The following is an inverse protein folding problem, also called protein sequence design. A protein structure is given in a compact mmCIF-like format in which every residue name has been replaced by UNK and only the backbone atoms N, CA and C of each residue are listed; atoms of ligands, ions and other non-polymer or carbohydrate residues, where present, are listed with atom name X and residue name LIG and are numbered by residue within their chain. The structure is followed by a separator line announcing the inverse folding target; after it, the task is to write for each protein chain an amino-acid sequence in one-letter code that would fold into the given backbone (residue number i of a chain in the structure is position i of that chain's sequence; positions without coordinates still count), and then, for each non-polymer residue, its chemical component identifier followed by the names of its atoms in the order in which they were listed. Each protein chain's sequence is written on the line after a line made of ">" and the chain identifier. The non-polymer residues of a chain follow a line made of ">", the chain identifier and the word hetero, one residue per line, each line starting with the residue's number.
data_IF_037370300434
#
_entry.id   IF_037370300434
#
_cell.length_a   1.000
_cell.length_b   1.000
_cell.length_c   1.000
_cell.angle_alpha   90.00
_cell.angle_beta   90.00
_cell.angle_gamma   90.00
#
_symmetry.space_group_name_H-M   'P 1'
#
loop_
_entity.id
_entity.type
_entity.pdbx_description
1 polymer ?
#
# COMPACT_ATOMS: atom_id res chain seq x y z
N UNK A 1 19.86 1.26 -10.35
CA UNK A 1 18.90 2.10 -9.09
C UNK A 1 19.26 3.35 -8.57
N UNK A 2 18.71 4.40 -8.43
CA UNK A 2 19.11 5.92 -8.03
C UNK A 2 18.96 5.24 -6.53
N UNK A 3 19.51 5.31 -5.29
CA UNK A 3 18.70 4.74 -4.10
C UNK A 3 18.82 6.04 -3.28
N UNK A 4 19.35 6.64 -3.18
CA UNK A 4 18.96 7.96 -2.10
C UNK A 4 17.17 8.41 -2.82
N UNK A 5 16.55 8.33 -4.52
CA UNK A 5 15.54 8.34 -4.06
C UNK A 5 14.71 7.34 -4.40
N UNK A 6 15.30 6.11 -4.02
CA UNK A 6 14.53 5.42 -3.73
C UNK A 6 14.44 4.95 -2.28
N UNK A 7 15.42 5.58 -1.17
CA UNK A 7 14.77 5.61 -0.21
C UNK A 7 14.29 6.61 0.25
N UNK A 8 13.74 7.73 -0.23
CA UNK A 8 13.01 8.68 -0.02
C UNK A 8 11.56 8.16 -0.68
N UNK A 9 11.62 7.40 -1.14
CA UNK A 9 10.15 7.09 -2.14
C UNK A 9 9.56 6.10 -1.01
N UNK A 10 10.63 5.11 -0.11
CA UNK A 10 10.24 4.18 0.49
C UNK A 10 9.52 4.61 1.65
N UNK A 11 10.22 5.92 2.20
CA UNK A 11 10.05 6.24 3.57
C UNK A 11 8.43 7.23 3.08
N UNK A 12 8.60 7.74 2.27
CA UNK A 12 6.58 8.73 1.88
C UNK A 12 6.10 6.99 1.36
N UNK A 13 6.62 6.37 0.80
CA UNK A 13 5.39 5.37 0.65
C UNK A 13 5.36 4.62 2.03
N UNK A 14 6.45 4.66 2.76
CA UNK A 14 5.67 3.85 4.35
C UNK A 14 4.61 5.07 5.31
N UNK A 15 4.62 6.52 4.92
CA UNK A 15 4.29 7.47 5.73
C UNK A 15 2.57 7.34 5.23
N UNK A 16 2.97 7.35 4.07
CA UNK A 16 1.20 7.18 3.48
C UNK A 16 0.56 5.73 3.70
N UNK A 17 1.09 4.75 3.39
CA UNK A 17 0.49 3.49 4.00
C UNK A 17 0.75 3.33 5.17
N UNK A 18 1.10 3.93 6.49
CA UNK A 18 0.80 3.87 7.89
C UNK A 18 -0.13 4.79 8.09
N UNK A 19 -0.45 6.22 7.86
CA UNK A 19 -1.06 7.40 8.00
C UNK A 19 -2.22 6.97 7.42
N UNK A 20 -2.10 7.04 6.44
CA UNK A 20 -3.75 6.21 5.66
C UNK A 20 -4.31 5.36 6.00
N UNK A 21 -3.48 3.75 6.54
CA UNK A 21 -4.04 2.87 7.72
C UNK A 21 -4.84 3.20 8.82
N UNK A 22 -4.05 3.69 9.50
CA UNK A 22 -4.61 4.44 11.06
C UNK A 22 -6.07 5.23 10.83
N UNK A 23 -6.11 6.12 9.55
CA UNK A 23 -7.06 7.07 9.83
C UNK A 23 -8.76 6.30 8.96
N UNK A 24 -7.98 5.05 7.93
CA UNK A 24 -9.10 4.47 7.48
C UNK A 24 -9.30 3.27 8.33
N UNK A 25 -8.87 2.41 8.77
CA UNK A 25 -9.22 1.35 9.83
C UNK A 25 -9.38 2.12 11.15
N UNK A 26 -8.41 2.46 11.59
CA UNK A 26 -8.27 2.55 13.17
C UNK A 26 -9.81 3.72 13.39
N UNK A 27 -9.80 4.85 12.53
CA UNK A 27 -11.06 5.89 12.79
C UNK A 27 -11.86 5.69 11.76
N UNK A 28 -12.23 5.55 10.67
CA UNK A 28 -13.24 5.80 9.85
C UNK A 28 -14.10 4.53 10.05
N UNK A 29 -13.43 2.95 10.13
CA UNK A 29 -14.06 2.21 10.13
C UNK A 29 -13.90 1.12 11.71
N UNK A 30 -14.04 2.04 12.65
CA UNK A 30 -13.99 1.56 13.69
C UNK A 30 -15.16 1.40 14.39
N UNK A 31 -16.37 2.27 14.25
CA UNK A 31 -17.58 0.94 14.25
C UNK A 31 -18.15 0.01 13.62
N UNK A 32 -17.81 -0.15 12.14
CA UNK A 32 -18.11 -1.32 11.39
C UNK A 32 -16.99 -2.54 12.33
N UNK A 33 -16.12 -2.20 13.39
CA UNK A 33 -14.99 -3.27 13.70
C UNK A 33 -15.75 -3.53 14.88
N UNK A 34 -16.44 -2.67 15.24
CA UNK A 34 -17.52 -3.09 16.89
C UNK A 34 -18.26 -3.58 16.66
N UNK A 35 -18.69 -4.29 15.40
CA UNK A 35 -20.24 -4.93 15.21
C UNK A 35 -20.01 -6.89 15.37
N UNK A 36 -18.33 -6.62 14.59
CA UNK A 36 -17.30 -8.31 14.93
C UNK A 36 -16.79 -8.26 16.11
N UNK A 37 -16.67 -8.25 17.00
CA UNK A 37 -15.81 -7.81 18.59
C UNK A 37 -15.05 -9.33 18.47
N UNK A 38 -15.24 -10.00 18.10
CA UNK A 38 -14.29 -11.33 17.68
C UNK A 38 -12.91 -11.09 17.00
N UNK A 39 -13.41 -10.51 16.09
CA UNK A 39 -12.56 -10.55 14.41
C UNK A 39 -10.85 -9.64 14.88
N UNK A 40 -11.26 -8.58 16.23
CA UNK A 40 -9.98 -8.21 16.46
C UNK A 40 -9.41 -8.56 17.01
N UNK A 41 -8.20 -8.28 17.90
CA UNK A 41 -7.25 -8.66 19.42
C UNK A 41 -8.19 -7.29 19.99
N UNK A 42 -8.32 -7.96 21.63
CA UNK A 42 -8.48 -7.01 22.32
C UNK A 42 -7.49 -5.61 22.43
N UNK A 43 -7.79 -4.41 22.98
CA UNK A 43 -7.30 -3.24 23.11
C UNK A 43 -6.39 -3.46 24.28
N UNK A 44 -6.45 -4.11 24.99
CA UNK A 44 -4.94 -4.81 26.07
C UNK A 44 -3.82 -5.14 25.01
N UNK A 45 -4.14 -5.47 24.44
CA UNK A 45 -3.30 -7.03 23.54
C UNK A 45 -2.25 -6.19 22.47
N UNK A 46 -3.33 -5.16 21.96
CA UNK A 46 -2.78 -4.01 20.46
C UNK A 46 -1.41 -4.04 20.94
N UNK A 47 -1.01 -3.04 22.01
CA UNK A 47 0.36 -2.40 22.26
C UNK A 47 1.27 -2.97 22.29
N UNK A 48 1.44 -4.59 22.63
CA UNK A 48 2.32 -5.40 22.86
C UNK A 48 2.72 -6.40 21.12
N UNK A 49 1.19 -5.76 20.35
CA UNK A 49 1.12 -6.37 19.11
C UNK A 49 1.63 -5.57 17.72
N UNK A 50 1.70 -4.07 18.38
CA UNK A 50 2.10 -3.09 17.38
C UNK A 50 3.42 -3.44 16.85
N UNK A 51 4.40 -3.52 17.20
CA UNK A 51 5.55 -3.89 16.23
C UNK A 51 5.40 -4.74 15.57
N UNK A 52 4.42 -5.84 15.34
CA UNK A 52 4.20 -6.85 14.15
C UNK A 52 3.34 -5.68 13.07
N UNK A 53 2.56 -4.79 13.05
CA UNK A 53 1.59 -4.37 12.74
C UNK A 53 2.45 -3.16 12.15
N UNK A 54 3.48 -2.31 12.39
CA UNK A 54 4.66 -1.65 12.16
C UNK A 54 5.72 -2.35 10.72
N UNK A 55 5.99 -3.42 11.45
CA UNK A 55 6.77 -4.63 10.28
C UNK A 55 5.97 -4.56 8.89
N UNK A 56 5.36 -5.10 9.36
CA UNK A 56 3.73 -5.68 8.11
C UNK A 56 3.66 -4.26 7.31
N UNK A 57 3.48 -3.01 7.81
CA UNK A 57 3.70 -1.95 6.86
C UNK A 57 4.79 -1.60 6.19
N UNK A 58 6.00 -1.86 7.03
CA UNK A 58 7.18 -1.74 6.61
C UNK A 58 7.82 -2.72 5.30
N UNK A 59 7.80 -3.76 6.01
CA UNK A 59 7.76 -5.04 4.47
C UNK A 59 6.81 -4.60 3.21
N UNK A 60 5.87 -4.34 3.63
CA UNK A 60 4.63 -4.07 2.08
C UNK A 60 5.26 -2.59 1.63
N UNK A 61 5.46 -1.35 2.24
CA UNK A 61 6.23 -0.03 1.54
C UNK A 61 7.32 -0.37 0.88
N UNK A 62 8.15 -1.42 1.31
CA UNK A 62 9.51 -1.36 0.92
C UNK A 62 9.14 -2.25 -0.59
N UNK A 63 8.95 -3.18 -0.13
CA UNK A 63 8.13 -4.26 -1.96
C UNK A 63 7.70 -3.65 -2.98
N UNK A 64 6.65 -2.86 -2.45
CA UNK A 64 5.86 -1.86 -3.07
C UNK A 64 6.77 -0.61 -3.58
N UNK A 65 7.80 -0.13 -3.05
CA UNK A 65 8.72 1.34 -3.54
C UNK A 65 9.69 0.00 -4.81
N UNK A 66 9.86 -1.18 -4.48
CA UNK A 66 10.77 -2.08 -5.45
C UNK A 66 9.85 -2.44 -6.22
N UNK A 67 8.94 -2.50 -6.92
CA UNK A 67 7.84 -2.74 -7.76
C UNK A 67 7.54 -1.54 -8.80
N UNK A 68 7.59 -0.42 -7.96
CA UNK A 68 7.22 0.87 -8.19
C UNK A 68 8.91 1.36 -9.08
N UNK A 69 9.61 1.17 -8.26
CA UNK A 69 11.01 1.37 -9.08
C UNK A 69 11.40 0.81 -10.28
N UNK A 70 10.90 -0.54 -10.30
CA UNK A 70 11.00 -1.92 -11.38
C UNK A 70 10.26 -1.11 -12.74
N UNK A 71 8.91 -0.91 -12.45
CA UNK A 71 7.86 -0.73 -13.45
C UNK A 71 7.27 0.57 -13.71
N UNK A 72 7.79 1.48 -13.00
CA UNK A 72 6.86 2.63 -12.96
C UNK A 72 8.62 3.90 -14.08
N UNK A 73 8.09 3.96 -15.13
CA UNK A 73 8.99 4.96 -15.62
C UNK A 73 9.07 6.59 -14.47
N UNK A 74 10.14 7.01 -14.68
CA UNK A 74 10.22 7.56 -13.16
C UNK A 74 10.20 9.38 -13.79
N UNK A 75 9.67 9.21 -12.11
CA UNK A 75 9.07 11.18 -12.32
C UNK A 75 7.39 11.29 -13.14
N UNK A 76 6.29 9.74 -12.91
CA UNK A 76 5.51 10.00 -13.10
C UNK A 76 4.54 9.36 -12.58
N UNK A 77 3.47 10.29 -11.86
CA UNK A 77 2.92 9.72 -11.16
C UNK A 77 1.75 8.81 -11.02
N UNK A 78 1.63 9.32 -12.59
CA UNK A 78 -0.33 8.67 -12.77
C UNK A 78 0.23 7.16 -13.10
N UNK A 79 1.63 6.95 -13.90
CA UNK A 79 1.85 5.45 -13.99
C UNK A 79 2.35 4.82 -12.85
N UNK A 80 2.58 5.71 -11.71
CA UNK A 80 2.67 5.04 -10.17
C UNK A 80 1.10 4.95 -9.66
N UNK A 81 0.02 5.82 -9.84
CA UNK A 81 -1.09 5.21 -9.29
C UNK A 81 -2.01 4.49 -10.11
N UNK A 82 -1.92 4.30 -11.51
CA UNK A 82 -2.07 2.79 -12.00
C UNK A 82 -1.29 1.91 -11.43
N UNK A 83 -0.16 1.44 -11.24
CA UNK A 83 0.28 0.56 -10.44
C UNK A 83 -0.61 0.18 -9.41
N UNK A 84 -0.41 0.93 -8.57
CA UNK A 84 -1.19 1.08 -7.30
C UNK A 84 -2.49 0.57 -7.34
N UNK A 85 -3.20 1.22 -7.77
CA UNK A 85 -4.55 0.17 -8.05
C UNK A 85 -4.71 -1.07 -9.03
N UNK A 86 -3.66 -1.07 -8.95
CA UNK A 86 -3.26 -2.83 -9.87
C UNK A 86 -2.96 -3.45 -8.38
N UNK A 87 -2.45 -3.26 -7.88
CA UNK A 87 -2.40 -3.60 -6.11
C UNK A 87 -2.84 -3.80 -5.37
N UNK A 88 -3.94 -2.55 -5.31
CA UNK A 88 -4.86 -2.50 -4.55
C UNK A 88 -5.80 -3.57 -5.13
N UNK A 89 -6.27 -4.05 -6.39
CA UNK A 89 -6.78 -5.19 -6.59
C UNK A 89 -6.54 -6.49 -6.47
N UNK A 90 -4.85 -6.64 -6.57
CA UNK A 90 -4.73 -8.09 -5.77
C UNK A 90 -4.82 -7.92 -4.08
N UNK A 91 -4.73 -6.91 -3.26
CA UNK A 91 -5.22 -6.71 -2.10
C UNK A 91 -6.80 -6.85 -1.69
N UNK A 92 -7.72 -6.36 -3.08
CA UNK A 92 -9.28 -6.46 -2.78
C UNK A 92 -9.45 -8.00 -3.02
N UNK A 93 -9.06 -8.64 -3.37
CA UNK A 93 -8.79 -10.11 -3.77
C UNK A 93 -8.82 -11.01 -2.70
N UNK A 94 -7.93 -10.53 -1.79
CA UNK A 94 -7.14 -11.24 -0.40
C UNK A 94 -8.52 -10.60 0.56
N UNK A 95 -9.09 -9.62 0.35
CA UNK A 95 -10.13 -9.52 1.08
C UNK A 95 -11.38 -10.24 0.79
N UNK A 96 -11.63 -10.82 -0.01
CA UNK A 96 -12.79 -11.56 -0.92
C UNK A 96 -12.54 -12.98 -0.53
N UNK A 97 -11.31 -13.30 -0.01
CA UNK A 97 -10.99 -14.36 -0.11
C UNK A 97 -11.06 -14.82 2.26
N UNK A 98 -10.55 -13.36 2.46
CA UNK A 98 -11.42 -13.42 4.37
C UNK A 98 -12.42 -13.52 4.46
N UNK A 99 -13.36 -12.72 3.78
CA UNK A 99 -15.02 -12.57 3.75
C UNK A 99 -15.11 -14.11 3.95
N UNK A 100 -15.11 -15.25 2.51
CA UNK A 100 -15.17 -16.34 2.67
C UNK A 100 -14.97 -17.62 3.84
N UNK A 101 -14.40 -16.52 4.72
CA UNK A 101 -13.80 -17.63 6.12
C UNK A 101 -13.74 -17.26 7.62
N UNK A 102 -13.69 -15.84 7.50
CA UNK A 102 -14.31 -15.30 8.47
C UNK A 102 -15.09 -14.57 8.56
N UNK A 103 -16.06 -14.17 9.60
CA UNK A 103 -17.04 -14.02 10.22
C UNK A 103 -17.12 -11.88 9.68
N UNK A 104 -17.06 -12.13 8.67
CA UNK A 104 -16.66 -10.51 8.27
C UNK A 104 -18.03 -9.62 7.90
N UNK A 105 -18.71 -8.46 7.92
CA UNK A 105 -19.76 -7.80 7.49
C UNK A 105 -19.24 -7.90 6.61
N UNK A 106 -20.43 -7.41 5.52
CA UNK A 106 -20.74 -6.66 3.67
C UNK A 106 -19.82 -5.70 3.75
N UNK A 107 -20.30 -4.68 4.45
CA UNK A 107 -19.61 -3.59 5.25
C UNK A 107 -18.34 -3.35 5.18
N UNK A 108 -17.82 -4.16 5.95
CA UNK A 108 -16.30 -4.18 6.43
C UNK A 108 -15.31 -5.02 5.09
N UNK A 109 -16.16 -5.55 4.34
CA UNK A 109 -15.52 -6.55 3.36
C UNK A 109 -15.43 -4.65 2.25
N UNK A 110 -16.45 -4.37 2.17
CA UNK A 110 -16.30 -2.88 1.44
C UNK A 110 -15.27 -2.24 1.50
N UNK A 111 -15.85 -1.33 3.12
CA UNK A 111 -14.41 -0.53 3.66
C UNK A 111 -12.73 -1.19 3.44
N UNK A 112 -12.85 -2.32 3.63
CA UNK A 112 -11.49 -2.98 3.17
C UNK A 112 -10.89 -2.90 2.13
N UNK A 113 -12.05 -3.11 0.60
CA UNK A 113 -11.21 -3.07 -0.47
C UNK A 113 -11.48 -1.42 -1.03
N UNK A 114 -11.99 -0.91 -0.27
CA UNK A 114 -12.03 0.67 -0.76
C UNK A 114 -10.73 1.33 -0.24
N UNK A 115 -10.77 0.97 1.21
CA UNK A 115 -9.44 1.22 2.44
C UNK A 115 -7.89 0.72 1.05
N UNK A 116 -7.96 -0.53 0.23
CA UNK A 116 -6.80 -1.02 -0.14
C UNK A 116 -6.68 -0.40 -1.08
N UNK A 117 -7.57 -0.09 -1.80
CA UNK A 117 -7.48 0.36 -3.73
C UNK A 117 -7.36 1.86 -3.70
N UNK A 118 -7.65 2.83 -2.39
CA UNK A 118 -7.39 4.39 -2.42
C UNK A 118 -6.04 4.24 -1.75
N UNK A 119 -5.46 3.55 -0.60
CA UNK A 119 -4.06 3.68 0.15
C UNK A 119 -2.94 3.02 -0.88
N UNK A 120 -3.02 2.03 -1.59
CA UNK A 120 -2.09 1.81 -2.89
C UNK A 120 -2.02 2.59 -3.59
N UNK A 121 -3.78 3.43 -4.36
CA UNK A 121 -3.48 4.07 -5.35
C UNK A 121 -2.32 4.97 -5.39
N UNK A 122 -2.95 6.09 -3.96
CA UNK A 122 -2.08 7.39 -3.42
C UNK A 122 -0.72 6.93 -3.34
N UNK A 123 -0.57 5.86 -2.34
CA UNK A 123 1.08 5.24 -2.57
C UNK A 123 1.86 5.42 -3.86
N UNK A 124 1.53 4.95 -4.33
CA UNK A 124 1.89 4.57 -5.92
C UNK A 124 1.66 5.87 -6.88
N UNK A 125 1.18 6.75 -6.48
CA UNK A 125 1.42 8.15 -7.15
C UNK A 125 2.28 9.05 -6.57
N UNK A 126 2.33 8.72 -5.11
CA UNK A 126 3.81 9.78 -4.36
C UNK A 126 4.85 9.00 -4.46
N UNK A 127 5.41 7.54 -4.97
CA UNK A 127 6.23 6.63 -5.43
C UNK A 127 6.61 7.28 -6.79
N UNK A 128 6.01 7.38 -7.98
CA UNK A 128 6.06 7.59 -9.25
C UNK A 128 6.12 8.70 -9.20
N UNK A 129 6.39 9.77 -8.56
CA UNK A 129 6.11 11.28 -8.18
C UNK A 129 8.01 11.33 -8.16
N UNK A 130 8.04 10.74 -6.75
CA UNK A 130 9.46 11.38 -6.26
C UNK A 130 10.64 10.55 -6.75
N UNK A 131 10.07 8.85 -7.01
CA UNK A 131 11.05 8.14 -7.94
C UNK A 131 11.56 8.58 -9.27
N UNK A 132 13.16 8.77 -10.09
CA UNK A 132 13.29 9.07 -10.58
C UNK A 132 14.81 8.26 -11.02
N UNK A 133 14.71 7.45 -11.80
CA UNK A 133 15.74 6.49 -12.16
C UNK A 133 17.07 7.36 -12.73
N UNK A 134 18.18 6.75 -12.44
CA UNK A 134 19.29 7.44 -12.64
C UNK A 134 19.37 7.53 -14.41
N UNK A 135 19.88 8.58 -14.75
CA UNK A 135 19.88 9.14 -16.08
C UNK A 135 20.28 7.50 -16.88
N UNK A 136 21.33 7.02 -17.00
CA UNK A 136 21.81 5.80 -17.98
C UNK A 136 20.74 5.21 -18.10
N UNK A 137 19.79 4.74 -16.92
CA UNK A 137 18.41 3.64 -17.53
C UNK A 137 17.73 4.17 -18.64
N UNK A 138 17.54 5.23 -19.05
CA UNK A 138 16.53 5.50 -20.05
C UNK A 138 17.47 5.89 -21.60
N UNK A 139 18.44 5.59 -21.46
CA UNK A 139 18.87 5.09 -22.90
C UNK A 139 19.14 3.86 -23.53
N UNK A 140 19.65 3.03 -22.52
CA UNK A 140 19.08 1.52 -22.49
C UNK A 140 17.82 1.20 -23.49
N UNK A 141 16.73 1.58 -22.48
CA UNK A 141 15.32 1.62 -22.93
C UNK A 141 15.05 1.90 -24.35
N UNK A 142 15.27 3.14 -24.64
CA UNK A 142 15.43 3.49 -26.17
C UNK A 142 15.98 2.75 -27.16
N UNK A 143 17.24 2.12 -26.93
CA UNK A 143 18.39 1.77 -28.27
C UNK A 143 17.14 0.08 -28.16
N UNK A 144 16.79 -0.56 -27.25
CA UNK A 144 15.77 -1.82 -27.98
C UNK A 144 14.65 -1.65 -28.22
N UNK A 145 13.79 -0.19 -28.41
CA UNK A 145 12.57 -0.38 -28.76
C UNK A 145 12.87 0.42 -30.24
N UNK A 146 14.20 0.52 -30.72
CA UNK A 146 14.37 1.18 -32.39
C UNK A 146 14.93 -0.78 -32.86
#
# INVERSE_FOLDING_TARGET
>A
MNWKKFFFAFIAAFVVLFVFGFLWYATLMHDAHREVPTLLRPEADLKSYFKWLALGQFVMAFFFTVLCARYVPGGRAGAGAMLGFLVGLVYAGSHLISFAVQPLTFKLLCGWIAGALIQFTIAGAVVGAIYKPAAGHLMYVKERSR
#
